data_IF_263225803072
#
_entry.id   IF_263225803072
#
_cell.length_a   1.000
_cell.length_b   1.000
_cell.length_c   1.000
_cell.angle_alpha   90.00
_cell.angle_beta   90.00
_cell.angle_gamma   90.00
#
_symmetry.space_group_name_H-M   'P 1'
#
loop_
_entity.id
_entity.type
_entity.pdbx_description
1 polymer ?
#
# COMPACT_ATOMS: atom_id res chain seq x y z
N UNK A 1 -20.69 -20.18 -9.93
CA UNK A 1 -19.79 -19.50 -9.19
C UNK A 1 -20.03 -19.28 -7.86
N UNK A 2 -19.32 -19.58 -6.88
CA UNK A 2 -19.48 -19.22 -5.37
C UNK A 2 -19.14 -17.78 -5.39
N UNK A 3 -19.85 -16.96 -4.77
CA UNK A 3 -20.07 -15.80 -4.22
C UNK A 3 -18.87 -15.34 -2.97
N UNK A 4 -18.00 -14.39 -3.84
CA UNK A 4 -16.84 -14.43 -2.57
C UNK A 4 -17.35 -13.92 -1.27
N UNK A 5 -16.83 -14.75 0.01
CA UNK A 5 -18.07 -14.06 1.24
C UNK A 5 -17.01 -13.02 1.96
N UNK A 6 -18.21 -12.48 2.44
CA UNK A 6 -18.23 -11.07 2.61
C UNK A 6 -17.16 -11.04 3.82
N UNK A 7 -16.76 -11.98 4.71
CA UNK A 7 -15.58 -12.04 5.40
C UNK A 7 -13.95 -11.86 5.31
N UNK A 8 -14.12 -12.75 3.87
CA UNK A 8 -12.74 -12.53 3.31
C UNK A 8 -12.54 -11.52 2.70
N UNK A 9 -13.46 -10.56 1.95
CA UNK A 9 -12.81 -9.62 1.60
C UNK A 9 -12.72 -8.64 2.97
N UNK A 10 -13.87 -8.46 4.13
CA UNK A 10 -12.99 -7.88 5.23
C UNK A 10 -11.39 -8.06 6.03
N UNK A 11 -11.44 -9.72 6.07
CA UNK A 11 -10.10 -9.94 6.33
C UNK A 11 -8.67 -9.07 5.45
N UNK A 12 -8.97 -9.53 4.11
CA UNK A 12 -8.39 -8.90 3.55
C UNK A 12 -8.09 -7.24 3.12
N UNK A 13 -9.16 -6.68 3.92
CA UNK A 13 -8.91 -5.23 4.10
C UNK A 13 -8.44 -4.91 5.41
N UNK A 14 -8.12 -5.88 6.23
CA UNK A 14 -7.99 -5.20 7.32
C UNK A 14 -5.97 -5.65 7.67
N UNK A 15 -5.62 -7.17 6.73
CA UNK A 15 -4.57 -7.15 5.81
C UNK A 15 -3.56 -6.17 5.86
N UNK A 16 -4.47 -5.84 4.73
CA UNK A 16 -3.89 -4.49 4.01
C UNK A 16 -3.76 -3.52 5.11
N UNK A 17 -4.81 -2.90 5.65
CA UNK A 17 -4.70 -2.09 6.38
C UNK A 17 -3.08 -2.03 7.68
N UNK A 18 -2.81 -3.47 8.14
CA UNK A 18 -1.80 -3.67 9.02
C UNK A 18 -0.61 -3.54 8.64
N UNK A 19 -0.28 -4.12 7.09
CA UNK A 19 0.41 -3.99 6.36
C UNK A 19 1.39 -2.65 6.35
N UNK A 20 0.19 -1.62 5.62
CA UNK A 20 0.66 -0.01 5.47
C UNK A 20 0.90 0.32 7.06
N UNK A 21 0.28 0.00 8.36
CA UNK A 21 0.79 0.50 9.28
C UNK A 21 2.12 -0.07 9.56
N UNK A 22 2.06 -1.03 9.50
CA UNK A 22 3.72 -1.66 9.73
C UNK A 22 4.55 -0.65 9.22
N UNK A 23 4.31 -0.64 7.74
CA UNK A 23 5.72 0.02 6.94
C UNK A 23 5.42 1.50 7.24
N UNK A 24 3.95 2.52 7.21
CA UNK A 24 4.00 3.53 7.50
C UNK A 24 4.19 4.02 9.06
N UNK A 25 3.88 3.61 9.80
CA UNK A 25 3.89 4.05 11.67
C UNK A 25 5.44 3.12 12.02
N UNK A 26 5.51 2.14 12.00
CA UNK A 26 6.19 1.53 12.67
C UNK A 26 7.89 1.01 12.03
N UNK A 27 7.99 1.67 10.59
CA UNK A 27 9.53 1.45 10.19
C UNK A 27 9.85 2.66 9.94
N UNK A 28 8.72 3.91 9.38
CA UNK A 28 9.29 5.18 9.41
C UNK A 28 8.65 6.00 10.03
N UNK A 29 8.10 5.89 11.36
CA UNK A 29 7.57 7.06 12.48
C UNK A 29 8.48 6.40 13.36
N UNK A 30 8.00 5.19 13.98
CA UNK A 30 8.99 4.54 14.88
C UNK A 30 10.58 4.23 15.51
N UNK A 31 11.47 4.67 14.26
CA UNK A 31 12.69 4.91 14.33
C UNK A 31 13.36 4.96 12.91
N UNK A 32 13.02 5.89 12.53
CA UNK A 32 13.85 5.77 10.80
C UNK A 32 15.15 4.84 10.68
N UNK A 33 15.16 4.37 9.92
CA UNK A 33 16.62 3.56 10.19
C UNK A 33 17.77 3.97 9.37
N UNK A 34 18.56 3.79 9.62
CA UNK A 34 19.98 4.48 9.44
C UNK A 34 19.97 4.34 7.70
N UNK A 35 19.77 2.80 7.49
CA UNK A 35 19.57 2.52 5.95
C UNK A 35 18.24 3.36 4.96
N UNK A 36 17.32 3.57 6.04
CA UNK A 36 16.32 4.18 4.88
C UNK A 36 16.48 6.34 5.05
N UNK A 37 17.40 6.37 5.75
CA UNK A 37 17.60 8.13 6.03
C UNK A 37 18.85 8.21 4.75
N UNK A 38 19.68 6.91 4.72
CA UNK A 38 20.73 7.12 3.47
C UNK A 38 20.57 6.73 2.26
N UNK A 39 18.85 5.77 2.12
CA UNK A 39 18.77 5.98 1.11
C UNK A 39 17.97 7.23 0.37
N UNK A 40 17.25 7.79 1.29
CA UNK A 40 16.56 9.08 1.30
C UNK A 40 17.44 10.74 0.93
N UNK A 41 18.81 10.44 1.57
CA UNK A 41 19.36 11.55 1.57
C UNK A 41 20.48 11.09 -0.27
N UNK A 42 20.47 9.91 -0.64
CA UNK A 42 20.91 9.60 -1.79
C UNK A 42 20.12 10.02 -3.40
N UNK A 43 18.60 10.06 -2.87
CA UNK A 43 17.32 10.64 -3.73
C UNK A 43 18.24 11.81 -4.24
N UNK A 44 18.68 12.18 -5.65
CA UNK A 44 19.40 13.03 -5.93
C UNK A 44 18.02 14.53 -6.49
N UNK A 45 16.86 14.68 -6.31
CA UNK A 45 15.86 15.13 -5.89
C UNK A 45 15.34 15.28 -4.74
N UNK A 46 15.79 14.93 -4.26
CA UNK A 46 15.40 15.32 -2.52
C UNK A 46 16.65 16.03 -1.52
N UNK A 47 16.20 17.39 -0.95
CA UNK A 47 17.47 17.96 -0.64
C UNK A 47 17.67 16.86 1.02
N UNK A 48 18.48 17.02 1.19
CA UNK A 48 19.27 15.78 2.45
C UNK A 48 18.62 16.55 3.95
N UNK A 49 18.22 17.86 3.87
CA UNK A 49 17.41 18.43 5.43
C UNK A 49 16.35 18.17 5.02
N UNK A 50 15.67 18.12 4.18
CA UNK A 50 13.81 17.59 3.79
C UNK A 50 13.86 16.00 3.85
N UNK A 51 15.06 15.16 3.73
CA UNK A 51 14.70 13.39 4.01
C UNK A 51 14.11 12.67 4.70
N UNK A 52 14.47 13.52 6.24
CA UNK A 52 13.46 13.12 7.53
C UNK A 52 12.08 13.19 7.22
N UNK A 53 12.16 14.59 6.67
CA UNK A 53 10.64 15.15 6.97
C UNK A 53 9.86 14.27 5.72
N UNK A 54 10.33 14.12 4.54
CA UNK A 54 9.83 13.39 3.25
C UNK A 54 9.46 12.15 4.07
N UNK A 55 10.22 10.95 4.41
CA UNK A 55 10.03 9.63 5.04
C UNK A 55 8.94 9.92 5.81
N UNK A 56 8.87 10.90 7.10
CA UNK A 56 7.39 11.00 7.68
C UNK A 56 6.19 11.39 7.27
N UNK A 57 6.40 12.23 6.31
CA UNK A 57 5.16 12.62 5.15
C UNK A 57 4.70 11.35 4.49
N UNK A 58 5.91 10.48 4.02
CA UNK A 58 5.32 8.92 3.56
C UNK A 58 4.75 8.16 4.19
N UNK A 59 5.38 7.96 5.63
CA UNK A 59 4.84 7.15 6.39
C UNK A 59 3.41 7.56 7.31
N UNK A 60 2.86 8.68 7.25
CA UNK A 60 1.69 9.25 7.28
C UNK A 60 0.56 9.00 6.25
N UNK A 61 1.38 8.81 4.92
CA UNK A 61 0.15 8.55 3.31
C UNK A 61 0.37 7.09 3.39
N UNK A 62 1.20 6.66 3.54
CA UNK A 62 0.92 5.03 3.59
C UNK A 62 -0.13 4.61 4.62
N UNK A 63 -0.19 5.12 5.76
CA UNK A 63 -1.40 4.97 6.89
C UNK A 63 -2.60 5.19 6.17
N UNK A 64 -2.19 6.53 5.63
CA UNK A 64 -3.99 7.31 5.12
C UNK A 64 -4.69 5.88 4.35
N UNK A 65 -3.38 5.45 3.53
CA UNK A 65 -3.78 4.28 2.06
C UNK A 65 -3.96 2.80 2.91
N UNK A 66 -3.77 2.87 3.83
CA UNK A 66 -4.36 1.62 4.78
C UNK A 66 -5.53 1.61 5.36
N UNK A 67 -5.69 2.93 5.88
CA UNK A 67 -7.43 3.64 6.43
C UNK A 67 -8.31 3.25 5.06
N UNK A 68 -7.21 4.02 4.29
CA UNK A 68 -8.36 3.89 2.79
C UNK A 68 -9.16 2.54 2.41
N UNK A 69 -8.46 1.71 2.57
CA UNK A 69 -8.78 0.34 2.19
C UNK A 69 -9.58 -0.14 3.00
N UNK A 70 -9.69 0.26 4.37
CA UNK A 70 -10.49 -0.75 5.43
C UNK A 70 -11.83 0.27 4.72
N UNK A 71 -11.76 1.54 4.64
CA UNK A 71 -13.55 1.98 4.37
C UNK A 71 -13.79 1.42 3.29
N UNK A 72 -13.16 1.44 2.50
CA UNK A 72 -13.56 0.95 1.19
C UNK A 72 -14.42 1.04 0.58
N UNK A 73 -14.11 2.66 0.00
CA UNK A 73 -14.00 3.85 -0.45
C UNK A 73 -13.29 3.61 -2.16
N UNK A 74 -14.14 3.57 -3.03
CA UNK A 74 -13.37 3.76 -4.43
C UNK A 74 -12.42 2.97 -4.75
N UNK A 75 -12.74 1.66 -4.35
CA UNK A 75 -11.30 0.49 -4.25
C UNK A 75 -10.22 0.44 -5.17
N UNK A 76 -10.85 0.51 -6.44
CA UNK A 76 -9.82 0.94 -7.39
C UNK A 76 -8.85 1.51 -7.98
N UNK A 77 -9.79 3.03 -7.15
CA UNK A 77 -8.48 4.04 -7.08
C UNK A 77 -7.61 4.21 -5.59
N UNK A 78 -8.04 3.18 -4.68
CA UNK A 78 -6.77 3.00 -3.57
C UNK A 78 -6.09 1.89 -4.03
N UNK A 79 -6.55 0.70 -4.60
CA UNK A 79 -5.57 -0.39 -5.55
C UNK A 79 -4.72 0.45 -6.20
N UNK A 80 -4.90 1.46 -6.97
CA UNK A 80 -3.88 1.78 -8.37
C UNK A 80 -2.84 3.15 -7.32
N UNK A 81 -3.51 3.36 -6.06
CA UNK A 81 -2.38 4.32 -5.53
C UNK A 81 -1.32 3.33 -4.80
N UNK A 82 -1.79 2.33 -4.20
CA UNK A 82 -1.18 1.24 -3.51
C UNK A 82 -0.21 0.80 -4.28
N UNK A 83 -0.29 0.57 -5.51
CA UNK A 83 0.12 -0.16 -6.46
C UNK A 83 1.39 0.62 -6.65
N UNK A 84 1.02 2.25 -7.12
CA UNK A 84 2.11 3.29 -7.36
C UNK A 84 2.94 3.67 -6.44
N UNK A 85 2.63 3.58 -5.31
CA UNK A 85 3.61 3.74 -4.00
C UNK A 85 4.26 2.58 -3.93
N UNK A 86 4.27 1.61 -3.83
CA UNK A 86 4.83 -0.17 -3.89
C UNK A 86 5.96 0.32 -4.86
N UNK A 87 5.55 0.79 -5.96
CA UNK A 87 6.67 0.79 -6.96
C UNK A 87 7.56 2.09 -6.84
N UNK A 88 7.29 2.94 -6.38
CA UNK A 88 7.99 4.25 -6.13
C UNK A 88 8.98 3.60 -5.14
N UNK A 89 8.34 3.33 -3.90
CA UNK A 89 9.48 3.46 -2.72
C UNK A 89 10.33 2.07 -3.34
N UNK A 90 10.05 0.75 -3.75
CA UNK A 90 10.78 0.11 -4.00
C UNK A 90 11.51 0.30 -5.05
N UNK A 91 11.60 1.14 -6.19
CA UNK A 91 12.42 2.17 -6.91
C UNK A 91 13.41 2.56 -6.43
N UNK A 92 13.32 3.31 -5.87
CA UNK A 92 13.89 4.39 -5.11
C UNK A 92 14.63 3.25 -4.20
N UNK A 93 14.26 2.35 -3.48
CA UNK A 93 15.01 1.58 -2.72
C UNK A 93 16.61 0.70 -3.53
N UNK A 94 15.96 0.48 -4.67
CA UNK A 94 16.42 -1.01 -5.69
C UNK A 94 17.56 0.25 -6.45
N UNK A 95 17.66 1.67 -6.17
CA UNK A 95 18.20 2.36 -7.37
C UNK A 95 18.94 3.10 -6.54
N UNK A 96 19.08 3.97 -4.86
CA UNK A 96 19.57 4.45 -3.98
C UNK A 96 19.94 3.24 -3.21
N UNK A 97 19.57 2.45 -2.44
CA UNK A 97 19.73 1.86 -1.60
C UNK A 97 20.54 0.15 -1.56
N UNK A 98 20.47 -0.19 -2.99
CA UNK A 98 20.88 -1.35 -3.70
C UNK A 98 22.23 -1.81 -2.57
N UNK A 99 23.05 -1.41 -1.84
CA UNK A 99 24.09 -1.63 -0.90
C UNK A 99 23.56 -1.81 0.33
N UNK A 100 22.63 -1.61 0.89
CA UNK A 100 21.57 -1.40 2.29
C UNK A 100 20.72 -2.74 1.87
N UNK A 101 20.09 -3.68 0.63
CA UNK A 101 19.00 -4.32 0.45
C UNK A 101 19.71 -5.99 0.90
N UNK A 102 19.86 -6.48 1.32
CA UNK A 102 20.93 -8.03 1.29
C UNK A 102 20.28 -9.00 0.21
N UNK A 103 19.16 -8.80 0.13
CA UNK A 103 18.19 -9.60 -1.22
C UNK A 103 16.96 -8.96 -1.53
N UNK A 104 17.26 -8.78 -2.97
CA UNK A 104 16.53 -7.43 -3.76
C UNK A 104 15.15 -8.57 -4.31
N UNK A 105 15.45 -9.81 -4.50
CA UNK A 105 14.51 -10.31 -5.13
C UNK A 105 13.11 -10.92 -3.49
N UNK A 106 13.29 -10.70 -2.73
CA UNK A 106 12.54 -11.15 -1.24
C UNK A 106 11.73 -10.06 -1.99
N UNK A 107 12.22 -8.72 -1.64
CA UNK A 107 11.64 -7.19 -1.73
C UNK A 107 10.17 -7.50 -3.28
N UNK A 108 11.35 -7.83 -4.22
CA UNK A 108 9.87 -7.86 -5.41
C UNK A 108 9.12 -8.86 -5.62
N UNK A 109 8.96 -10.02 -4.65
CA UNK A 109 8.14 -11.01 -4.93
C UNK A 109 6.99 -10.52 -3.63
N UNK A 110 7.48 -9.44 -2.22
CA UNK A 110 6.83 -9.08 -1.63
C UNK A 110 5.80 -8.33 -1.77
N UNK A 111 6.13 -7.24 -2.81
CA UNK A 111 5.27 -6.15 -3.60
C UNK A 111 4.83 -6.87 -4.42
N UNK A 112 4.74 -8.21 -5.55
CA UNK A 112 3.99 -8.32 -6.44
C UNK A 112 2.92 -9.48 -5.40
N UNK A 113 3.08 -9.51 -4.49
CA UNK A 113 2.06 -10.73 -4.04
C UNK A 113 1.26 -9.79 -3.12
N UNK A 114 1.79 -8.75 -2.54
CA UNK A 114 0.93 -7.05 -2.02
C UNK A 114 0.02 -6.81 -2.86
N UNK A 115 0.55 -6.35 -4.20
CA UNK A 115 -0.31 -5.90 -5.51
C UNK A 115 -1.53 -6.69 -5.48
N UNK A 116 -0.95 -8.16 -5.81
CA UNK A 116 -2.22 -9.11 -6.59
C UNK A 116 -2.85 -8.97 -5.10
N UNK A 117 -2.57 -8.77 -3.84
CA UNK A 117 -3.86 -8.87 -2.73
C UNK A 117 -4.38 -7.66 -2.82
N UNK A 118 -3.91 -6.49 -3.36
CA UNK A 118 -4.78 -5.14 -2.97
C UNK A 118 -5.72 -5.35 -4.64
N UNK A 119 -5.45 -5.91 -5.43
CA UNK A 119 -6.44 -5.87 -6.57
C UNK A 119 -7.21 -7.04 -6.68
N UNK A 120 -6.73 -8.12 -5.89
CA UNK A 120 -8.42 -8.83 -5.69
C UNK A 120 -8.97 -8.23 -4.78
N UNK A 121 -8.82 -7.95 -3.31
CA UNK A 121 -9.67 -7.07 -2.63
C UNK A 121 -11.01 -6.11 -3.37
N UNK A 122 -10.14 -5.32 -4.22
CA UNK A 122 -10.55 -4.51 -4.79
C UNK A 122 -11.86 -5.15 -5.64
N UNK A 123 -11.10 -5.76 -6.64
CA UNK A 123 -12.11 -6.46 -7.60
C UNK A 123 -13.61 -7.05 -6.97
N UNK A 124 -13.00 -7.88 -5.63
CA UNK A 124 -14.02 -8.75 -4.86
C UNK A 124 -15.03 -7.38 -4.42
N UNK A 125 -14.39 -6.63 -3.90
CA UNK A 125 -15.14 -5.37 -3.85
C UNK A 125 -16.15 -4.56 -4.41
N UNK A 126 -15.74 -4.86 -5.66
CA UNK A 126 -16.88 -3.71 -7.27
C UNK A 126 -17.82 -4.85 -7.34
N UNK A 127 -17.62 -6.11 -7.66
CA UNK A 127 -18.54 -7.20 -8.04
C UNK A 127 -19.56 -7.27 -7.23
N UNK A 128 -19.37 -7.23 -5.71
CA UNK A 128 -20.44 -7.54 -4.52
C UNK A 128 -21.28 -5.87 -4.83
N UNK A 129 -20.57 -4.33 -5.36
CA UNK A 129 -21.44 -3.05 -4.80
C UNK A 129 -22.31 -3.60 -6.17
N UNK A 130 -22.22 -3.84 -7.45
CA UNK A 130 -22.74 -3.82 -8.69
C UNK A 130 -23.68 -5.15 -8.20
N UNK A 131 -23.87 -6.06 -8.03
CA UNK A 131 -24.36 -7.17 -7.48
C UNK A 131 -25.54 -6.57 -6.60
N UNK A 132 -25.24 -5.90 -5.45
CA UNK A 132 -26.72 -5.03 -4.54
C UNK A 132 -27.42 -4.40 -5.39
N UNK A 133 -26.67 -3.28 -6.31
CA UNK A 133 -27.31 -2.14 -6.95
C UNK A 133 -28.02 -3.18 -8.10
N UNK A 134 -27.88 -4.08 -8.58
CA UNK A 134 -28.63 -4.83 -9.76
C UNK A 134 -29.96 -5.62 -9.06
N UNK A 135 -29.75 -5.24 -7.74
CA UNK A 135 -31.19 -6.12 -6.74
C UNK A 135 -32.25 -5.27 -6.13
N UNK A 136 -31.94 -3.88 -6.10
CA UNK A 136 -32.41 -2.92 -6.00
C UNK A 136 -33.65 -2.63 -7.02
N UNK A 137 -34.93 -2.85 -6.69
CA UNK A 137 -35.78 -2.38 -8.34
C UNK A 137 -35.55 -0.73 -8.75
N UNK A 138 -36.22 -0.68 -9.79
CA UNK A 138 -36.07 0.91 -10.33
C UNK A 138 -37.75 1.86 -9.87
N UNK A 139 -37.66 1.06 -9.03
CA UNK A 139 -39.03 1.88 -8.20
C UNK A 139 -38.76 3.35 -7.76
N UNK A 140 -38.62 4.28 -8.64
CA UNK A 140 -38.63 5.81 -8.09
C UNK A 140 -40.25 6.21 -9.01
#
# INVERSE_FOLDING_TARGET
MNAIPRSLIIFGRIALLLVWIYEGLIAKLGGQRADEQGIAEAVPLLPDHLAGLALRALGGYEVLLGVWVLIGLLPRIAATLQTLTLIAVSSTGLLFGREQIGEPLDLVIKNLALIALVWLVAAAASVRTDSVRDREPADG
#
